data_IF_845041874057
#
_entry.id   IF_845041874057
#
_cell.length_a   1.000
_cell.length_b   1.000
_cell.length_c   1.000
_cell.angle_alpha   90.00
_cell.angle_beta   90.00
_cell.angle_gamma   90.00
#
_symmetry.space_group_name_H-M   'P 1'
#
loop_
_entity.id
_entity.type
_entity.pdbx_description
1 polymer ?
#
# COMPACT_ATOMS: atom_id res chain seq x y z
N UNK A 1 -10.18 -8.64 7.84
CA UNK A 1 -9.06 -9.88 7.25
C UNK A 1 -7.79 -9.66 7.77
N UNK A 2 -6.66 -10.62 7.95
CA UNK A 2 -5.38 -10.51 8.70
C UNK A 2 -3.82 -10.15 7.71
N UNK A 3 -3.22 -9.00 7.66
CA UNK A 3 -1.62 -9.92 6.89
C UNK A 3 -1.23 -10.40 7.30
N UNK A 4 -0.24 -11.22 6.61
CA UNK A 4 1.11 -12.22 7.58
C UNK A 4 2.01 -10.78 7.65
N UNK A 5 3.08 -11.13 9.04
CA UNK A 5 4.15 -10.83 8.86
C UNK A 5 5.11 -10.37 8.14
N UNK A 6 4.87 -11.16 7.15
CA UNK A 6 6.04 -10.89 5.62
C UNK A 6 4.99 -9.98 5.11
N UNK A 7 3.91 -10.32 4.63
CA UNK A 7 3.35 -9.14 4.00
C UNK A 7 3.09 -7.72 4.52
N UNK A 8 3.00 -7.66 5.72
CA UNK A 8 3.03 -6.39 6.52
C UNK A 8 4.20 -5.69 6.40
N UNK A 9 5.50 -6.40 6.77
CA UNK A 9 6.84 -6.16 6.44
C UNK A 9 7.01 -5.26 4.97
N UNK A 10 6.71 -6.15 4.10
CA UNK A 10 6.63 -5.61 2.63
C UNK A 10 5.85 -4.61 2.18
N UNK A 11 4.63 -4.23 3.10
CA UNK A 11 4.02 -2.94 2.51
C UNK A 11 3.86 -1.87 3.68
N UNK A 12 4.90 -1.91 4.86
CA UNK A 12 6.03 -1.12 5.27
C UNK A 12 6.75 -0.63 4.46
N UNK A 13 7.62 -1.62 4.00
CA UNK A 13 8.73 -0.92 3.33
C UNK A 13 8.29 -0.25 1.75
N UNK A 14 7.23 -0.51 1.47
CA UNK A 14 6.33 0.41 0.33
C UNK A 14 5.75 1.73 0.63
N UNK A 15 5.70 1.74 2.09
CA UNK A 15 4.80 2.60 2.15
C UNK A 15 5.94 4.11 2.70
N UNK A 16 7.46 3.22 3.33
CA UNK A 16 8.74 3.80 3.44
C UNK A 16 9.49 4.75 2.45
N UNK A 17 9.45 3.94 1.14
CA UNK A 17 9.79 4.00 -0.23
C UNK A 17 9.21 5.60 -0.56
N UNK A 18 7.64 5.44 -0.20
CA UNK A 18 6.62 6.67 -0.82
C UNK A 18 6.49 8.08 0.07
N UNK A 19 6.45 7.64 1.31
CA UNK A 19 6.63 8.44 2.07
C UNK A 19 7.79 9.20 2.66
N UNK A 20 8.47 10.41 2.48
CA UNK A 20 9.48 11.46 2.75
C UNK A 20 9.83 11.06 4.19
N UNK A 21 10.67 10.49 4.69
CA UNK A 21 10.96 10.44 6.08
C UNK A 21 12.61 11.11 6.31
N UNK A 22 12.88 11.56 7.53
CA UNK A 22 14.13 12.54 7.82
C UNK A 22 14.51 10.97 8.19
N UNK A 23 16.46 10.71 8.25
CA UNK A 23 17.06 9.83 8.30
C UNK A 23 16.85 8.85 10.01
N UNK A 24 16.64 10.15 10.82
CA UNK A 24 16.51 10.02 12.31
C UNK A 24 15.22 9.66 13.14
N UNK A 25 14.18 9.81 12.04
CA UNK A 25 12.59 9.60 12.06
C UNK A 25 12.28 7.68 12.39
N UNK A 26 13.02 6.56 11.96
CA UNK A 26 12.74 5.81 11.26
C UNK A 26 12.18 4.41 12.30
N UNK A 27 12.30 4.92 13.14
CA UNK A 27 11.93 3.24 14.09
C UNK A 27 10.42 3.33 14.57
N UNK A 28 10.20 4.54 15.26
CA UNK A 28 9.10 5.22 16.14
C UNK A 28 7.83 5.45 14.43
N UNK A 29 8.20 5.88 12.98
CA UNK A 29 7.65 5.69 12.39
C UNK A 29 7.31 4.96 11.70
N UNK A 30 7.94 3.72 11.43
CA UNK A 30 8.14 2.20 11.07
C UNK A 30 6.74 1.46 12.04
N UNK A 31 7.12 1.56 13.53
CA UNK A 31 6.36 1.19 14.35
C UNK A 31 4.65 1.81 14.04
N UNK A 32 4.89 2.87 13.57
CA UNK A 32 3.27 3.79 13.37
C UNK A 32 3.00 3.11 12.35
N UNK A 33 3.38 2.67 11.35
CA UNK A 33 2.86 2.44 9.98
C UNK A 33 3.12 0.94 9.88
N UNK A 34 3.32 -0.15 10.21
CA UNK A 34 2.80 -1.62 10.91
C UNK A 34 1.41 -1.66 11.83
N UNK A 35 1.73 -0.58 12.56
CA UNK A 35 0.21 -0.67 12.98
C UNK A 35 -1.02 0.06 12.25
N UNK A 36 -0.55 1.23 11.47
CA UNK A 36 -1.50 2.04 10.54
C UNK A 36 -1.97 0.44 9.49
N UNK A 37 -0.84 -0.24 8.75
CA UNK A 37 -1.36 -1.08 7.92
C UNK A 37 -2.11 -2.32 8.41
N UNK A 38 -1.74 -2.87 9.64
CA UNK A 38 -2.74 -3.88 10.45
C UNK A 38 -4.14 -3.16 11.15
N UNK A 39 -3.90 -1.97 11.08
CA UNK A 39 -5.58 -1.57 11.85
C UNK A 39 -6.03 -0.88 10.11
N UNK A 40 -5.72 -0.34 8.83
CA UNK A 40 -6.15 -0.30 7.48
C UNK A 40 -6.67 -1.52 7.05
N UNK A 41 -6.13 -2.73 7.44
CA UNK A 41 -6.36 -4.22 6.87
C UNK A 41 -7.36 -4.29 7.16
N UNK A 42 -7.52 -4.33 8.67
CA UNK A 42 -8.48 -5.02 9.64
C UNK A 42 -10.18 -4.02 9.39
N UNK A 43 -9.89 -2.85 9.28
CA UNK A 43 -11.19 -1.75 9.05
C UNK A 43 -11.42 -1.82 7.96
N UNK A 44 -10.90 -2.24 7.18
CA UNK A 44 -11.23 -1.79 5.48
C UNK A 44 -12.12 -3.17 4.74
N UNK A 45 -13.12 -2.60 4.36
CA UNK A 45 -13.93 -3.56 3.51
C UNK A 45 -13.31 -5.00 2.74
N UNK A 46 -13.86 -5.40 2.85
CA UNK A 46 -13.29 -7.08 2.16
C UNK A 46 -12.78 -6.88 0.90
N UNK A 47 -12.93 -6.23 -0.09
CA UNK A 47 -12.43 -6.22 -1.62
C UNK A 47 -11.00 -5.35 -1.33
N UNK A 48 -11.04 -3.83 -0.58
CA UNK A 48 -9.99 -2.77 -0.49
C UNK A 48 -9.09 -3.70 0.12
N UNK A 49 -9.02 -4.56 1.07
CA UNK A 49 -8.42 -5.27 1.94
C UNK A 49 -7.36 -6.29 0.77
N UNK A 50 -8.37 -7.20 0.16
CA UNK A 50 -7.88 -7.95 -1.05
C UNK A 50 -7.13 -7.11 -2.08
N UNK A 51 -7.42 -6.02 -2.47
CA UNK A 51 -6.95 -5.11 -3.38
C UNK A 51 -5.17 -4.76 -2.96
N UNK A 52 -5.36 -4.05 -2.08
CA UNK A 52 -3.91 -3.78 -0.99
C UNK A 52 -3.45 -4.92 -0.86
N UNK A 53 -3.67 -6.26 -0.93
CA UNK A 53 -2.77 -7.38 -1.00
C UNK A 53 -2.32 -7.67 -2.19
N UNK A 54 -3.29 -7.47 -3.50
CA UNK A 54 -2.92 -7.73 -4.48
C UNK A 54 -1.60 -6.51 -5.17
N UNK A 55 -2.26 -5.18 -4.63
CA UNK A 55 -0.67 -4.10 -4.26
C UNK A 55 0.59 -5.12 -3.96
N UNK A 56 0.46 -5.19 -2.65
CA UNK A 56 1.75 -5.71 -1.95
C UNK A 56 2.24 -7.15 -2.73
N UNK A 57 1.71 -7.81 -3.44
CA UNK A 57 1.82 -9.33 -3.69
C UNK A 57 2.71 -8.89 -5.53
N UNK A 58 1.73 -7.99 -6.17
CA UNK A 58 1.98 -7.36 -7.56
C UNK A 58 3.90 -6.96 -7.37
N UNK A 59 3.72 -5.60 -6.74
CA UNK A 59 5.29 -5.42 -6.75
C UNK A 59 6.17 -6.10 -6.41
N UNK A 60 6.23 -6.51 -4.92
CA UNK A 60 7.01 -7.54 -4.90
C UNK A 60 7.71 -8.99 -5.03
N UNK A 61 6.10 -9.74 -5.87
CA UNK A 61 6.81 -10.96 -6.22
C UNK A 61 6.53 -10.90 -7.70
N UNK A 62 5.66 -10.05 -8.09
CA UNK A 62 5.48 -10.14 -9.71
C UNK A 62 6.36 -9.12 -10.67
N UNK A 63 6.48 -7.93 -9.90
CA UNK A 63 7.79 -6.83 -10.95
C UNK A 63 8.72 -7.73 -11.21
N UNK A 64 9.74 -8.16 -10.13
CA UNK A 64 10.76 -8.88 -10.93
C UNK A 64 10.73 -9.94 -11.71
N UNK A 65 9.54 -11.15 -11.37
CA UNK A 65 9.34 -12.16 -12.16
C UNK A 65 8.59 -11.65 -13.71
N UNK A 66 8.06 -10.68 -13.81
CA UNK A 66 7.85 -10.15 -15.00
C UNK A 66 7.80 -9.56 -16.13
N UNK A 67 8.91 -8.56 -15.10
CA UNK A 67 10.08 -7.89 -16.04
C UNK A 67 11.75 -8.30 -15.95
N UNK A 68 12.25 -8.83 -15.04
CA UNK A 68 13.32 -9.38 -15.47
C UNK A 68 13.37 -10.71 -14.82
N UNK A 69 12.46 -11.76 -15.34
CA UNK A 69 12.40 -13.28 -15.12
C UNK A 69 12.77 -13.64 -14.12
N UNK A 70 13.29 -13.03 -12.98
CA UNK A 70 13.85 -13.41 -11.81
C UNK A 70 12.96 -13.77 -10.91
N UNK A 71 13.10 -15.52 -10.01
CA UNK A 71 12.09 -15.85 -9.13
C UNK A 71 12.91 -15.66 -7.82
N UNK A 72 13.28 -13.89 -7.77
CA UNK A 72 13.26 -13.50 -6.49
C UNK A 72 12.13 -12.34 -6.19
N UNK A 73 11.87 -11.91 -4.67
CA UNK A 73 11.39 -10.96 -4.43
C UNK A 73 12.09 -9.46 -4.66
N UNK A 74 11.06 -8.69 -4.52
CA UNK A 74 11.80 -7.20 -4.87
C UNK A 74 13.05 -7.07 -3.40
N UNK A 75 12.23 -7.27 -2.43
CA UNK A 75 13.44 -7.45 -1.15
C UNK A 75 14.55 -8.01 -0.87
N UNK A 76 14.61 -9.32 -1.68
CA UNK A 76 15.57 -9.63 -1.86
C UNK A 76 16.42 -9.27 -3.48
N UNK A 77 16.31 -7.99 -3.63
CA UNK A 77 17.12 -7.50 -5.10
C UNK A 77 18.38 -6.58 -4.34
N UNK A 78 19.19 -6.71 -4.90
CA UNK A 78 20.35 -5.57 -4.90
C UNK A 78 19.83 -4.15 -4.87
N UNK A 79 20.31 -3.15 -4.58
CA UNK A 79 20.14 -1.70 -4.71
C UNK A 79 20.60 -1.56 -6.61
N UNK A 80 21.18 -2.13 -7.20
CA UNK A 80 21.27 -2.15 -8.40
C UNK A 80 20.47 -2.59 -9.29
N UNK A 81 19.78 -4.06 -8.59
CA UNK A 81 18.87 -4.60 -9.11
C UNK A 81 17.63 -4.09 -9.19
N UNK A 82 17.25 -3.41 -8.14
CA UNK A 82 16.15 -2.41 -7.61
C UNK A 82 16.22 -1.45 -8.96
N UNK A 83 17.29 -0.71 -9.44
CA UNK A 83 16.92 0.01 -9.91
C UNK A 83 16.91 -0.34 -11.13
N UNK A 84 17.56 -1.47 -11.96
CA UNK A 84 17.16 -1.85 -13.13
C UNK A 84 16.02 -2.65 -13.08
N UNK A 85 15.58 -3.05 -12.05
CA UNK A 85 13.52 -3.69 -12.13
C UNK A 85 12.87 -2.37 -12.50
N UNK A 86 13.33 -0.91 -12.10
CA UNK A 86 12.57 0.40 -11.98
C UNK A 86 12.21 1.20 -13.25
N UNK A 87 14.03 1.06 -13.75
CA UNK A 87 14.32 1.20 -15.11
C UNK A 87 12.99 0.42 -16.47
N UNK A 88 13.99 -0.87 -16.03
CA UNK A 88 12.75 -1.79 -16.95
C UNK A 88 11.11 -1.73 -16.82
N UNK A 89 10.40 -1.13 -15.70
CA UNK A 89 9.06 -0.45 -15.38
C UNK A 89 8.88 0.61 -15.84
N UNK A 90 9.40 1.53 -15.88
CA UNK A 90 9.42 2.63 -16.72
C UNK A 90 9.33 2.83 -18.43
N UNK A 91 9.93 2.13 -19.10
CA UNK A 91 10.10 1.65 -20.00
C UNK A 91 8.37 0.78 -21.00
N UNK A 92 7.71 0.37 -19.86
CA UNK A 92 6.50 -0.14 -19.95
C UNK A 92 5.29 0.78 -19.89
N UNK A 93 4.86 1.09 -20.84
CA UNK A 93 3.13 2.50 -21.43
C UNK A 93 2.26 1.61 -20.22
N UNK A 94 1.88 0.91 -20.81
CA UNK A 94 1.11 -0.13 -19.64
C UNK A 94 1.38 -0.06 -17.90
N UNK A 95 2.22 0.15 -17.56
CA UNK A 95 2.59 -0.15 -16.26
C UNK A 95 2.64 1.71 -15.60
N UNK A 96 3.37 2.63 -16.65
CA UNK A 96 3.42 4.16 -16.12
C UNK A 96 1.59 4.08 -16.09
N UNK A 97 0.89 4.04 -16.94
CA UNK A 97 -1.13 4.61 -17.27
C UNK A 97 -1.34 4.11 -15.85
N UNK A 98 -0.96 3.09 -15.41
CA UNK A 98 -1.78 2.50 -14.43
C UNK A 98 -0.93 3.09 -13.32
N UNK A 99 0.39 3.77 -13.16
CA UNK A 99 1.09 3.37 -11.82
C UNK A 99 0.46 5.27 -11.28
N UNK A 100 0.53 6.13 -12.99
CA UNK A 100 0.12 7.52 -12.77
C UNK A 100 -1.22 7.48 -11.99
N UNK A 101 -2.64 6.67 -13.05
CA UNK A 101 -3.60 6.27 -12.01
C UNK A 101 -3.87 6.02 -10.98
N UNK A 102 -2.66 5.49 -10.40
CA UNK A 102 -2.74 4.69 -8.92
C UNK A 102 -2.35 5.73 -8.11
N UNK A 103 -1.40 6.35 -8.40
CA UNK A 103 -0.86 7.54 -7.63
C UNK A 103 -1.97 8.23 -7.10
N UNK A 104 -2.67 8.88 -8.34
CA UNK A 104 -3.55 10.10 -8.51
C UNK A 104 -4.67 9.50 -7.65
N UNK A 105 -5.26 8.18 -7.18
CA UNK A 105 -6.04 7.46 -6.56
C UNK A 105 -5.21 7.76 -5.54
N UNK A 106 -4.47 7.30 -4.68
CA UNK A 106 -3.73 7.29 -3.47
C UNK A 106 -3.71 8.37 -3.12
N UNK A 107 -3.00 9.72 -3.47
CA UNK A 107 -3.28 11.07 -2.93
C UNK A 107 -4.66 11.81 -3.21
N UNK A 108 -6.00 10.89 -3.65
CA UNK A 108 -7.18 10.93 -3.55
C UNK A 108 -8.22 10.50 -2.20
N UNK A 109 -7.28 9.47 -1.93
CA UNK A 109 -7.91 9.05 -0.66
C UNK A 109 -7.25 9.15 0.27
N UNK A 110 -5.34 9.72 0.37
CA UNK A 110 -5.14 10.82 1.16
C UNK A 110 -5.84 12.06 1.51
N UNK A 111 -6.06 12.47 0.61
CA UNK A 111 -6.96 14.09 0.90
C UNK A 111 -8.15 13.92 1.44
N UNK A 112 -8.92 12.65 1.41
CA UNK A 112 -10.24 12.26 1.95
C UNK A 112 -9.95 11.49 3.02
N UNK A 113 -9.16 10.83 3.34
CA UNK A 113 -9.24 10.81 4.82
C UNK A 113 -8.44 12.04 5.73
N UNK A 114 -8.29 13.03 5.45
CA UNK A 114 -8.00 14.48 5.76
C UNK A 114 -9.01 15.23 6.19
N UNK A 115 -9.97 15.11 4.72
CA UNK A 115 -11.71 15.42 5.58
C UNK A 115 -12.31 14.94 6.64
N UNK A 116 -12.90 16.03 7.47
CA UNK A 116 -13.51 16.26 8.59
C UNK A 116 -15.07 15.61 7.94
N UNK A 117 -15.37 15.70 6.90
CA UNK A 117 -16.90 16.07 7.06
C UNK A 117 -17.35 14.47 6.42
N UNK A 118 -16.26 14.15 5.64
CA UNK A 118 -16.48 12.66 4.95
C UNK A 118 -16.14 12.02 6.05
N UNK A 119 -15.21 12.31 7.28
CA UNK A 119 -14.89 11.11 8.13
C UNK A 119 -16.54 10.68 9.65
N UNK A 120 -17.37 12.42 9.47
CA UNK A 120 -18.59 12.16 10.30
C UNK A 120 -19.61 11.59 9.39
N UNK A 121 -19.32 11.51 7.96
CA UNK A 121 -20.56 10.56 7.61
C UNK A 121 -20.74 9.49 7.24
N UNK A 122 -19.33 8.98 7.55
CA UNK A 122 -19.20 7.19 7.47
C UNK A 122 -19.03 6.75 8.75
N UNK A 123 -18.68 7.99 9.84
CA UNK A 123 -19.34 7.80 11.28
C UNK A 123 -20.77 7.40 11.50
N UNK A 124 -21.75 8.29 11.08
CA UNK A 124 -22.89 8.22 10.90
C UNK A 124 -23.86 7.64 10.34
N UNK A 125 -22.88 6.96 8.96
CA UNK A 125 -23.49 5.56 8.57
C UNK A 125 -23.52 4.59 9.07
N UNK A 126 -22.10 4.22 9.69
CA UNK A 126 -21.62 3.25 10.70
C UNK A 126 -22.64 3.31 11.90
N UNK A 127 -23.17 4.34 12.61
CA UNK A 127 -24.40 4.11 13.88
C UNK A 127 -25.54 4.02 12.86
N UNK A 128 -26.03 4.53 11.99
CA UNK A 128 -27.41 3.95 11.69
C UNK A 128 -27.37 2.46 10.84
N UNK A 129 -26.80 2.03 10.58
CA UNK A 129 -26.55 0.48 10.43
C UNK A 129 -26.65 -0.75 11.67
N UNK A 130 -25.97 0.35 12.46
CA UNK A 130 -25.65 -0.94 14.15
C UNK A 130 -27.55 -1.06 14.40
N UNK A 131 -28.10 0.51 14.34
CA UNK A 131 -29.14 0.74 15.13
C UNK A 131 -30.41 -0.71 14.19
N UNK A 132 -30.10 -0.58 13.41
CA UNK A 132 -31.03 -1.41 11.75
C UNK A 132 -30.57 -3.27 12.11
N UNK A 133 -29.82 -3.35 12.78
CA UNK A 133 -28.95 -4.50 13.01
C UNK A 133 -29.59 -5.20 14.20
N UNK A 134 -30.07 -4.40 15.77
CA UNK A 134 -30.52 -4.90 16.64
C UNK A 134 -32.03 -5.27 17.05
#
# INVERSE_FOLDING_TARGET
MLLKRYETRWAVALLEAVLPFAENETDDVRRGLSTFVDDFVRSAPAQTAWAFRGVVWGLNCFGPLLVMKRLRTAQRLSVAERAELLDSLSHKRAYLVRESANLLKAVACIGRCTDAELRAHIRGEAAANRDVQS
#
